data_IF_945486139129
#
_entry.id   IF_945486139129
#
_cell.length_a   1.000
_cell.length_b   1.000
_cell.length_c   1.000
_cell.angle_alpha   90.00
_cell.angle_beta   90.00
_cell.angle_gamma   90.00
#
_symmetry.space_group_name_H-M   'P 1'
#
loop_
_entity.id
_entity.type
_entity.pdbx_description
1 polymer ?
#
# COMPACT_ATOMS: atom_id res chain seq x y z
N UNK A 1 -7.65 25.46 4.20
CA UNK A 1 -6.63 24.61 4.23
C UNK A 1 -5.44 25.43 3.41
N UNK A 2 -4.05 25.43 3.56
CA UNK A 2 -3.11 25.53 2.54
C UNK A 2 -2.14 24.89 2.73
N UNK A 3 -1.76 24.49 1.40
CA UNK A 3 -0.70 23.63 1.09
C UNK A 3 0.70 23.83 1.07
N UNK A 4 1.72 23.80 1.15
CA UNK A 4 2.87 24.38 1.57
C UNK A 4 4.12 22.99 0.98
N UNK A 5 4.72 23.55 0.08
CA UNK A 5 5.99 23.07 -0.33
C UNK A 5 7.07 23.27 0.02
N UNK A 6 8.01 22.36 0.35
CA UNK A 6 9.43 22.62 1.07
C UNK A 6 10.30 21.81 -0.04
N UNK A 7 11.19 22.85 -0.84
CA UNK A 7 12.30 22.18 -1.49
C UNK A 7 13.38 22.58 -1.44
N UNK A 8 14.16 21.65 -1.97
CA UNK A 8 15.83 22.34 -1.44
C UNK A 8 16.31 20.47 -2.10
N UNK A 9 17.58 20.63 -2.48
CA UNK A 9 18.49 19.31 -2.93
C UNK A 9 18.57 18.58 -1.60
N UNK A 10 19.19 16.87 -1.46
CA UNK A 10 19.36 16.38 -0.92
C UNK A 10 20.65 16.59 0.31
N UNK A 11 20.35 16.51 1.41
CA UNK A 11 20.69 16.67 2.80
C UNK A 11 20.35 18.66 2.61
N UNK A 12 19.96 19.32 2.43
CA UNK A 12 19.86 20.97 2.58
C UNK A 12 19.11 20.51 3.49
N UNK A 13 18.31 19.90 5.05
CA UNK A 13 17.97 19.91 6.07
C UNK A 13 16.38 20.27 5.99
N UNK A 14 15.63 19.68 4.88
CA UNK A 14 14.19 19.96 4.77
C UNK A 14 13.53 19.34 6.29
N UNK A 15 13.77 17.67 6.22
CA UNK A 15 13.09 17.46 6.84
C UNK A 15 13.56 18.00 8.60
N UNK A 16 14.68 18.61 9.11
CA UNK A 16 15.25 18.84 10.19
C UNK A 16 14.19 20.41 10.29
N UNK A 17 13.81 20.90 9.01
CA UNK A 17 12.96 22.58 9.23
C UNK A 17 11.74 22.15 9.36
N UNK A 18 10.93 20.82 8.42
CA UNK A 18 9.98 20.37 8.75
C UNK A 18 9.57 19.89 9.76
N UNK A 19 10.43 19.13 10.74
CA UNK A 19 9.98 19.03 12.00
C UNK A 19 10.00 19.92 13.52
N UNK A 20 11.02 20.71 13.29
CA UNK A 20 11.05 21.93 13.92
C UNK A 20 9.75 22.65 13.88
N UNK A 21 9.27 22.79 12.59
CA UNK A 21 7.99 23.46 12.26
C UNK A 21 6.94 22.68 13.38
N UNK A 22 6.62 21.38 12.88
CA UNK A 22 5.48 20.59 13.01
C UNK A 22 5.80 20.82 14.80
N UNK A 23 7.08 20.46 15.66
CA UNK A 23 7.28 20.68 17.31
C UNK A 23 6.72 21.95 17.71
N UNK A 24 7.26 22.84 17.07
CA UNK A 24 6.79 24.88 17.37
C UNK A 24 5.19 24.82 17.26
N UNK A 25 4.54 24.29 16.22
CA UNK A 25 3.35 24.30 16.03
C UNK A 25 2.52 23.02 17.08
N UNK A 26 3.18 22.12 17.24
CA UNK A 26 2.75 21.39 18.29
C UNK A 26 2.49 21.52 19.96
N UNK A 27 3.39 22.72 20.10
CA UNK A 27 3.53 23.28 21.46
C UNK A 27 3.00 23.92 21.66
N UNK A 28 2.62 25.00 20.46
CA UNK A 28 1.84 26.24 20.46
C UNK A 28 0.01 25.84 20.58
N UNK A 29 -0.20 24.70 19.74
CA UNK A 29 -1.55 24.02 19.85
C UNK A 29 -1.51 22.54 20.06
N UNK A 30 -1.49 22.67 21.67
CA UNK A 30 -1.33 21.19 21.85
C UNK A 30 -2.87 20.41 22.04
N UNK A 31 -4.01 21.38 21.30
CA UNK A 31 -5.01 20.90 21.27
C UNK A 31 -5.10 20.18 19.91
N UNK A 32 -4.39 20.58 19.19
CA UNK A 32 -3.88 19.74 17.87
C UNK A 32 -3.37 18.25 17.72
N UNK A 33 -4.24 17.22 16.82
CA UNK A 33 -2.97 16.46 16.53
C UNK A 33 -2.42 16.07 15.17
N UNK A 34 -1.33 16.31 15.29
CA UNK A 34 -0.01 16.31 14.00
C UNK A 34 0.18 15.00 13.50
N UNK A 35 -0.69 14.70 12.33
CA UNK A 35 0.19 13.52 11.56
C UNK A 35 1.43 13.79 10.52
N UNK A 36 2.28 13.16 10.80
CA UNK A 36 3.78 12.97 10.10
C UNK A 36 3.72 11.72 9.05
N UNK A 37 3.10 11.37 7.92
CA UNK A 37 3.56 10.25 7.64
C UNK A 37 4.82 10.32 6.50
N UNK A 38 5.18 8.95 6.89
CA UNK A 38 6.49 8.46 5.89
C UNK A 38 6.56 7.22 5.36
N UNK A 39 7.53 6.58 4.45
CA UNK A 39 7.95 5.39 4.23
C UNK A 39 7.88 4.55 5.91
N UNK A 40 7.14 3.03 5.98
CA UNK A 40 7.57 2.65 6.70
C UNK A 40 8.85 2.50 7.60
N UNK A 41 9.84 2.00 6.30
CA UNK A 41 10.80 2.14 7.13
C UNK A 41 11.81 2.92 8.03
N UNK A 42 11.03 4.26 7.66
CA UNK A 42 11.38 5.61 8.39
C UNK A 42 10.66 5.78 9.75
N UNK A 43 9.82 5.02 9.92
CA UNK A 43 8.87 5.67 10.45
C UNK A 43 9.05 5.37 12.50
N UNK A 44 10.60 4.74 12.74
CA UNK A 44 11.12 4.52 14.14
C UNK A 44 12.12 5.60 13.74
N UNK A 45 13.03 5.98 12.43
CA UNK A 45 13.92 7.33 12.08
C UNK A 45 13.63 8.27 12.96
N UNK A 46 12.25 8.64 12.13
CA UNK A 46 11.56 9.98 12.00
C UNK A 46 11.33 10.42 13.73
N UNK A 47 10.77 9.41 13.94
CA UNK A 47 10.05 9.55 15.16
C UNK A 47 11.11 9.59 17.04
N UNK A 48 12.65 9.18 16.58
CA UNK A 48 13.73 9.41 17.30
C UNK A 48 14.37 10.66 16.93
N UNK A 49 14.02 11.21 15.81
CA UNK A 49 14.63 12.56 15.63
C UNK A 49 13.54 13.57 15.52
N UNK A 50 12.27 13.26 16.06
CA UNK A 50 11.38 14.50 16.90
C UNK A 50 11.84 14.31 18.23
N UNK A 51 11.90 13.15 18.75
CA UNK A 51 12.07 13.27 20.13
C UNK A 51 12.87 13.53 20.96
N UNK A 52 14.25 13.50 19.72
CA UNK A 52 15.67 14.28 19.91
C UNK A 52 15.77 16.04 19.87
N UNK A 53 14.49 15.96 18.56
CA UNK A 53 14.63 17.75 18.50
C UNK A 53 13.71 18.40 20.12
N UNK A 54 13.08 17.83 20.04
CA UNK A 54 12.11 17.98 21.50
C UNK A 54 12.56 18.32 22.64
N UNK A 55 12.99 19.64 23.48
CA UNK A 55 13.68 19.76 24.73
C UNK A 55 12.87 19.11 25.93
N UNK A 56 11.69 18.73 25.47
CA UNK A 56 11.24 17.57 26.91
C UNK A 56 11.66 16.41 26.66
N UNK A 57 12.10 15.93 25.58
CA UNK A 57 12.56 14.36 24.64
C UNK A 57 11.03 13.66 24.49
N UNK A 58 10.21 14.22 24.34
CA UNK A 58 8.68 13.58 24.47
C UNK A 58 7.30 14.40 23.80
N UNK A 59 6.92 13.42 22.88
CA UNK A 59 6.03 14.06 21.79
C UNK A 59 4.83 13.39 22.18
N UNK A 60 3.73 14.37 22.67
CA UNK A 60 2.51 14.16 23.18
C UNK A 60 1.21 13.94 21.85
N UNK A 61 1.17 15.49 21.14
CA UNK A 61 0.39 15.23 20.23
C UNK A 61 0.78 15.16 18.86
N UNK A 62 2.07 14.60 18.50
CA UNK A 62 2.84 14.17 17.37
C UNK A 62 2.85 13.08 17.15
N UNK A 63 1.96 12.23 15.95
CA UNK A 63 1.95 10.90 15.75
C UNK A 63 3.00 10.80 14.06
N UNK A 64 3.28 9.27 14.14
CA UNK A 64 4.19 9.13 12.53
C UNK A 64 3.95 8.15 12.60
N UNK A 65 3.27 7.75 11.45
CA UNK A 65 2.69 7.16 11.15
C UNK A 65 2.92 6.74 9.33
N UNK A 66 2.81 5.40 8.73
CA UNK A 66 2.91 5.27 7.58
C UNK A 66 1.57 5.33 7.37
N UNK A 67 1.58 5.23 5.24
CA UNK A 67 0.20 4.94 5.22
C UNK A 67 -0.84 3.58 5.37
N UNK A 68 0.35 2.54 5.24
CA UNK A 68 -0.53 1.21 5.79
C UNK A 68 -1.09 1.60 7.82
N UNK A 69 -0.27 2.05 8.56
CA UNK A 69 -0.71 2.41 10.00
C UNK A 69 -1.55 3.92 10.02
N UNK A 70 -1.70 4.33 9.20
CA UNK A 70 -2.95 5.40 9.22
C UNK A 70 -4.35 4.86 8.63
N UNK A 71 -4.13 3.99 7.66
CA UNK A 71 -5.31 3.15 7.17
C UNK A 71 -6.10 2.55 8.27
N UNK A 72 -5.33 1.59 8.93
CA UNK A 72 -5.72 0.84 10.06
C UNK A 72 -6.27 1.45 10.86
N UNK A 73 -5.48 2.98 11.61
CA UNK A 73 -6.47 4.34 12.12
C UNK A 73 -7.96 4.25 12.23
N UNK A 74 -8.05 4.68 10.44
CA UNK A 74 -9.33 5.13 10.10
C UNK A 74 -9.79 3.94 10.10
N UNK A 75 -9.82 2.70 9.71
CA UNK A 75 -10.43 1.37 10.08
C UNK A 75 -11.03 1.46 11.39
N UNK A 76 -9.96 1.36 12.35
CA UNK A 76 -10.41 1.66 13.77
C UNK A 76 -11.83 2.83 14.10
N UNK A 77 -11.21 4.03 13.91
CA UNK A 77 -12.09 4.95 14.13
C UNK A 77 -13.67 4.79 13.45
N UNK A 78 -13.58 3.94 12.18
CA UNK A 78 -15.20 4.12 11.40
C UNK A 78 -15.51 2.78 12.18
N UNK A 79 -15.01 1.91 13.54
CA UNK A 79 -15.46 0.96 13.73
C UNK A 79 -15.30 0.09 12.39
N UNK A 80 -14.94 -0.30 11.58
CA UNK A 80 -14.76 -1.55 11.08
C UNK A 80 -13.43 -2.50 11.52
N UNK A 81 -13.37 -2.76 12.93
CA UNK A 81 -12.22 -3.93 13.42
C UNK A 81 -12.17 -4.96 12.87
N UNK A 82 -13.64 -5.46 11.61
CA UNK A 82 -13.54 -7.31 11.46
C UNK A 82 -12.18 -7.18 10.41
N UNK A 83 -11.80 -6.55 9.77
CA UNK A 83 -11.12 -6.92 8.41
C UNK A 83 -10.07 -7.52 8.80
N UNK A 84 -10.31 -8.63 8.08
CA UNK A 84 -9.55 -9.85 8.11
C UNK A 84 -8.26 -8.97 6.69
N UNK A 85 -6.75 -8.67 7.10
CA UNK A 85 -6.28 -8.40 5.97
C UNK A 85 -5.28 -9.69 6.17
N UNK A 86 -5.31 -9.87 4.91
CA UNK A 86 -4.24 -11.06 4.22
C UNK A 86 -3.00 -10.75 4.01
N UNK A 87 -2.35 -11.17 4.90
CA UNK A 87 -0.66 -11.26 4.16
C UNK A 87 -0.38 -11.79 3.04
N UNK A 88 1.14 -11.66 2.89
CA UNK A 88 1.62 -12.25 1.52
C UNK A 88 1.25 -13.63 1.29
N UNK A 89 1.31 -14.75 2.55
CA UNK A 89 1.49 -15.85 2.24
C UNK A 89 0.45 -16.42 2.22
N UNK A 90 -0.78 -15.52 3.15
CA UNK A 90 -2.41 -15.77 3.03
C UNK A 90 -3.00 -15.57 1.32
N UNK A 91 -2.66 -14.66 0.78
CA UNK A 91 -2.87 -14.27 -0.52
C UNK A 91 -2.75 -15.62 -1.65
N UNK A 92 -1.16 -15.80 -0.93
CA UNK A 92 -0.67 -17.12 -1.85
C UNK A 92 -1.47 -18.45 -1.93
N UNK A 93 -2.17 -18.36 -0.63
CA UNK A 93 -2.71 -19.93 -0.38
C UNK A 93 -4.41 -19.42 -0.63
N UNK A 94 -5.17 -18.34 -0.99
CA UNK A 94 -6.27 -18.13 -1.59
C UNK A 94 -5.76 -18.42 -2.81
N UNK A 95 -5.06 -17.51 -3.86
CA UNK A 95 -5.27 -18.11 -5.12
C UNK A 95 -4.65 -19.20 -5.71
N UNK A 96 -3.79 -20.20 -4.91
CA UNK A 96 -3.63 -21.61 -4.74
C UNK A 96 -5.00 -22.44 -4.85
N UNK A 97 -5.72 -21.82 -3.73
CA UNK A 97 -7.00 -22.85 -3.84
C UNK A 97 -8.07 -22.30 -4.79
N UNK A 98 -8.25 -21.05 -5.42
CA UNK A 98 -9.17 -20.62 -6.45
C UNK A 98 -8.92 -21.31 -7.54
N UNK A 99 -7.61 -21.38 -7.69
CA UNK A 99 -7.17 -21.53 -9.26
C UNK A 99 -7.21 -23.37 -9.23
N UNK A 100 -6.74 -23.85 -7.91
CA UNK A 100 -7.64 -25.40 -8.04
C UNK A 100 -8.64 -25.79 -8.08
N UNK A 101 -9.63 -24.90 -7.60
CA UNK A 101 -11.40 -25.14 -7.93
C UNK A 101 -11.39 -24.60 -9.43
N UNK A 102 -11.14 -23.66 -9.69
CA UNK A 102 -10.99 -23.16 -11.10
C UNK A 102 -10.14 -23.91 -12.55
N UNK A 103 -9.50 -24.65 -12.11
CA UNK A 103 -8.14 -25.85 -12.92
C UNK A 103 -9.21 -26.30 -14.33
N UNK A 104 -10.53 -26.21 -14.31
CA UNK A 104 -10.91 -26.69 -15.78
C UNK A 104 -11.61 -25.78 -16.68
N UNK A 105 -11.05 -24.52 -16.24
CA UNK A 105 -11.70 -23.22 -16.90
C UNK A 105 -10.21 -22.66 -17.32
N UNK A 106 -8.99 -22.97 -16.44
CA UNK A 106 -7.75 -22.37 -16.90
C UNK A 106 -7.22 -23.36 -17.62
N UNK A 107 -7.47 -22.99 -19.03
CA UNK A 107 -6.79 -24.38 -19.47
C UNK A 107 -5.24 -23.81 -19.78
N UNK A 108 -5.05 -22.66 -20.17
CA UNK A 108 -3.25 -22.00 -20.49
C UNK A 108 -2.93 -21.38 -18.63
N UNK A 109 -3.08 -21.69 -17.78
CA UNK A 109 -2.93 -21.56 -16.56
C UNK A 109 -2.83 -22.74 -15.59
N UNK A 110 -3.93 -23.63 -16.02
CA UNK A 110 -4.10 -24.07 -15.03
C UNK A 110 -2.86 -25.49 -15.03
N UNK A 111 -1.93 -25.49 -15.75
CA UNK A 111 -0.94 -26.50 -15.89
C UNK A 111 0.50 -25.70 -14.89
N UNK A 112 0.47 -24.42 -14.64
CA UNK A 112 1.87 -24.35 -13.87
C UNK A 112 1.25 -23.73 -12.58
N UNK A 113 -0.10 -23.17 -12.51
CA UNK A 113 -0.57 -23.01 -10.88
C UNK A 113 -0.28 -23.81 -9.67
N UNK A 114 0.76 -25.23 -9.96
CA UNK A 114 0.47 -25.57 -8.76
C UNK A 114 2.55 -25.46 -8.55
N UNK A 115 3.05 -24.54 -9.43
CA UNK A 115 4.53 -24.10 -9.25
C UNK A 115 4.14 -22.69 -8.25
N UNK A 116 5.74 -23.12 -7.06
CA UNK A 116 5.41 -21.46 -6.28
C UNK A 116 5.41 -20.21 -6.65
N UNK A 117 6.14 -20.22 -7.68
CA UNK A 117 7.26 -18.91 -8.31
C UNK A 117 5.75 -18.17 -9.11
N UNK A 118 5.28 -19.35 -9.97
CA UNK A 118 3.91 -18.35 -10.49
C UNK A 118 2.86 -17.63 -10.26
N UNK A 119 2.32 -18.99 -8.87
CA UNK A 119 1.47 -18.11 -7.98
C UNK A 119 1.64 -17.22 -7.11
N UNK A 120 3.05 -16.88 -7.18
CA UNK A 120 3.61 -15.53 -6.79
C UNK A 120 3.85 -14.19 -7.61
N UNK A 121 3.89 -14.93 -9.18
CA UNK A 121 3.77 -14.02 -10.30
C UNK A 121 2.39 -13.01 -10.53
N UNK A 122 1.60 -14.13 -10.65
CA UNK A 122 -0.01 -13.84 -10.67
C UNK A 122 -0.30 -13.17 -9.91
N UNK A 123 0.09 -13.30 -7.93
CA UNK A 123 -0.37 -12.60 -7.34
C UNK A 123 0.23 -11.40 -7.40
N UNK A 124 1.21 -10.77 -7.76
CA UNK A 124 2.43 -10.00 -8.09
C UNK A 124 1.94 -8.60 -9.16
N UNK A 125 0.92 -9.58 -10.28
CA UNK A 125 0.45 -8.33 -11.11
C UNK A 125 -1.32 -8.14 -10.52
N UNK A 126 -2.10 -9.04 -9.97
CA UNK A 126 -3.39 -8.92 -9.46
C UNK A 126 -3.05 -7.66 -8.14
N UNK A 127 -1.56 -8.00 -7.35
CA UNK A 127 -1.68 -6.67 -6.49
C UNK A 127 -1.25 -5.28 -7.45
N UNK A 128 -0.80 -5.36 -8.76
CA UNK A 128 -0.20 -4.17 -9.52
C UNK A 128 -1.65 -3.36 -9.87
N UNK A 129 -2.38 -4.37 -11.29
CA UNK A 129 -3.80 -4.10 -11.28
C UNK A 129 -4.54 -3.39 -10.38
N UNK A 130 -4.42 -3.62 -8.91
CA UNK A 130 -5.66 -2.97 -7.93
C UNK A 130 -4.81 -1.82 -7.65
N UNK A 131 -3.72 -1.75 -7.68
CA UNK A 131 -2.82 -0.47 -7.41
C UNK A 131 -3.11 0.51 -7.87
N UNK A 132 -2.99 0.05 -9.56
CA UNK A 132 -3.94 1.02 -9.89
C UNK A 132 -5.09 1.36 -10.83
N UNK A 133 -6.26 0.58 -9.62
CA UNK A 133 -7.51 0.40 -9.77
C UNK A 133 -7.83 0.23 -11.18
N UNK A 134 -7.44 -1.01 -11.49
CA UNK A 134 -7.95 -1.76 -12.77
C UNK A 134 -8.56 -2.94 -12.17
N UNK A 135 -10.06 -2.55 -12.12
CA UNK A 135 -11.16 -3.50 -11.91
C UNK A 135 -10.91 -4.77 -13.18
N UNK A 136 -11.80 -6.48 -13.27
CA UNK A 136 -11.94 -7.39 -13.81
C UNK A 136 -12.44 -6.62 -15.13
N UNK A 137 -13.70 -5.69 -14.87
CA UNK A 137 -14.26 -5.41 -16.22
C UNK A 137 -13.52 -4.47 -17.24
N UNK A 138 -12.62 -3.81 -16.56
CA UNK A 138 -11.86 -2.53 -17.00
C UNK A 138 -10.40 -3.16 -17.69
N UNK A 139 -10.47 -4.52 -17.05
CA UNK A 139 -9.31 -5.03 -17.65
C UNK A 139 -9.94 -5.94 -19.31
N UNK A 140 -10.94 -6.51 -19.25
CA UNK A 140 -12.08 -6.76 -20.24
C UNK A 140 -11.82 -5.58 -21.46
N UNK A 141 -11.87 -4.30 -21.13
CA UNK A 141 -12.33 -3.38 -22.17
C UNK A 141 -11.29 -3.23 -23.06
N UNK A 142 -9.83 -3.26 -21.99
CA UNK A 142 -8.45 -2.85 -22.73
C UNK A 142 -8.07 -3.70 -23.37
N UNK A 143 -8.47 -5.33 -23.25
CA UNK A 143 -7.90 -6.81 -24.28
C UNK A 143 -8.77 -6.91 -25.25
N UNK A 144 -8.82 -5.49 -26.04
CA UNK A 144 -9.60 -5.96 -27.35
C UNK A 144 -8.50 -6.37 -28.11
N UNK A 145 -9.05 -7.71 -29.53
CA UNK A 145 -8.34 -8.32 -29.76
C UNK A 145 -7.31 -8.30 -30.90
N UNK A 146 -7.19 -6.89 -31.35
CA UNK A 146 -6.56 -6.48 -32.42
C UNK A 146 -4.78 -6.01 -32.16
N UNK A 147 -4.58 -5.51 -30.50
CA UNK A 147 -3.33 -5.44 -30.40
C UNK A 147 -2.52 -6.10 -29.74
N UNK A 148 -3.11 -7.52 -29.12
CA UNK A 148 -2.58 -8.24 -27.95
C UNK A 148 -2.26 -9.12 -28.55
N UNK A 149 -1.31 -10.71 -28.83
CA UNK A 149 -1.15 -12.01 -29.33
C UNK A 149 -2.19 -13.10 -28.19
N UNK A 150 -3.10 -13.36 -28.93
CA UNK A 150 -4.07 -14.73 -28.89
C UNK A 150 -3.75 -15.08 -27.16
N UNK A 151 -2.27 -15.68 -27.10
CA UNK A 151 -1.97 -16.37 -25.70
C UNK A 151 -1.70 -15.29 -24.68
N UNK A 152 -1.39 -13.88 -24.86
CA UNK A 152 -1.25 -12.90 -23.38
C UNK A 152 -3.00 -12.59 -23.47
N UNK A 153 -3.26 -12.58 -24.64
CA UNK A 153 -4.64 -12.11 -24.19
C UNK A 153 -5.93 -13.42 -23.30
N UNK A 154 -5.82 -14.61 -23.88
CA UNK A 154 -5.95 -15.48 -23.07
C UNK A 154 -5.41 -15.78 -21.30
N UNK A 155 -4.56 -15.44 -21.57
CA UNK A 155 -3.88 -15.49 -19.97
C UNK A 155 -4.17 -14.53 -19.03
N UNK A 156 -4.61 -12.98 -19.64
CA UNK A 156 -5.32 -11.68 -19.00
C UNK A 156 -6.47 -12.33 -18.60
N UNK A 157 -7.19 -12.74 -19.85
CA UNK A 157 -8.77 -12.87 -19.55
C UNK A 157 -8.74 -13.86 -18.24
N UNK A 158 -8.19 -14.93 -17.96
CA UNK A 158 -8.72 -15.88 -17.07
C UNK A 158 -7.82 -14.88 -15.48
N UNK A 159 -6.86 -14.12 -15.57
CA UNK A 159 -6.49 -13.34 -14.25
C UNK A 159 -7.83 -12.51 -13.77
N UNK A 160 -8.49 -12.48 -14.46
CA UNK A 160 -10.07 -11.47 -14.48
C UNK A 160 -10.82 -12.19 -14.01
N UNK A 161 -10.76 -13.53 -13.61
CA UNK A 161 -11.70 -14.47 -13.00
C UNK A 161 -11.16 -15.02 -11.46
N UNK A 162 -10.30 -15.18 -11.05
CA UNK A 162 -9.78 -14.84 -10.33
C UNK A 162 -9.76 -13.93 -9.22
#
# INVERSE_FOLDING_TARGET
>A
MSLQFIFGNSGSGKSSYLYRNILKEAAEHPEKNYLVLVPEQFTMQTQRELVRLEKSHAIMNVDVLSFARLAYRVFDELGKQNLRVLEETGKNLVLRKLAGEQKKNLSVLGGNLNRMGYISEVKSLISELTQYNVSPEKLHTYLEPEDVGETLLLKMQYISVI
#
